data_IF_488145069747
#
_entry.id   IF_488145069747
#
_cell.length_a   1.000
_cell.length_b   1.000
_cell.length_c   1.000
_cell.angle_alpha   90.00
_cell.angle_beta   90.00
_cell.angle_gamma   90.00
#
_symmetry.space_group_name_H-M   'P 1'
#
loop_
_entity.id
_entity.type
_entity.pdbx_description
1 polymer ?
#
# COMPACT_ATOMS: atom_id res chain seq x y z
N UNK A 1 8.31 17.78 -13.49
CA UNK A 1 7.71 16.70 -13.95
C UNK A 1 7.37 16.25 -13.20
N UNK A 2 5.46 15.96 -13.68
CA UNK A 2 4.50 15.72 -12.79
C UNK A 2 4.85 13.73 -12.75
N UNK A 3 5.75 13.50 -11.32
CA UNK A 3 6.01 12.36 -10.98
C UNK A 3 4.60 11.43 -11.04
N UNK A 4 4.60 10.95 -11.93
CA UNK A 4 3.29 9.70 -11.53
C UNK A 4 3.59 8.52 -10.12
N UNK A 5 2.99 8.72 -9.38
CA UNK A 5 3.02 8.15 -8.29
C UNK A 5 2.38 6.54 -8.27
N UNK A 6 3.24 5.68 -9.00
CA UNK A 6 2.72 4.28 -9.18
C UNK A 6 2.65 3.86 -7.58
N UNK A 7 1.46 2.86 -7.21
CA UNK A 7 0.81 2.30 -6.35
C UNK A 7 0.44 0.82 -6.32
N UNK A 8 0.75 0.01 -5.47
CA UNK A 8 0.85 -1.40 -5.89
C UNK A 8 -0.72 -1.88 -4.64
N UNK A 9 -2.02 -2.23 -5.06
CA UNK A 9 -2.58 -2.52 -3.80
C UNK A 9 -2.57 -3.81 -3.35
N UNK A 10 -2.62 -4.56 -2.40
CA UNK A 10 -3.00 -5.86 -2.41
C UNK A 10 -4.66 -5.66 -1.59
N UNK A 11 -5.42 -6.44 -2.46
CA UNK A 11 -6.94 -7.04 -1.77
C UNK A 11 -6.72 -8.14 -0.74
N UNK A 12 -7.53 -7.53 0.14
CA UNK A 12 -7.70 -8.73 0.88
C UNK A 12 -8.61 -10.07 0.63
N UNK A 13 -8.54 -10.21 -1.04
CA UNK A 13 -9.06 -10.77 -1.20
C UNK A 13 -8.69 -12.10 -2.22
N UNK A 14 -9.14 -13.55 -2.50
CA UNK A 14 -8.19 -14.71 -2.90
C UNK A 14 -8.96 -14.51 -4.20
N UNK A 15 -7.84 -15.03 -4.59
CA UNK A 15 -8.40 -15.12 -6.42
C UNK A 15 -9.34 -15.91 -6.41
N UNK A 16 -9.57 -16.73 -5.81
CA UNK A 16 -11.11 -17.32 -5.91
C UNK A 16 -12.41 -16.55 -5.04
N UNK A 17 -12.37 -15.40 -4.82
CA UNK A 17 -13.16 -14.50 -4.24
C UNK A 17 -13.42 -14.45 -3.24
N UNK A 18 -12.65 -15.29 -2.12
CA UNK A 18 -12.96 -15.30 -0.80
C UNK A 18 -12.12 -14.09 -0.15
N UNK A 19 -12.55 -14.07 1.09
CA UNK A 19 -12.10 -12.84 2.04
C UNK A 19 -11.32 -13.61 2.79
N UNK A 20 -9.79 -13.11 2.89
CA UNK A 20 -8.68 -13.45 3.48
C UNK A 20 -8.88 -13.15 4.61
N UNK A 21 -7.78 -14.06 5.82
CA UNK A 21 -8.27 -14.10 6.99
C UNK A 21 -6.52 -14.28 7.94
N UNK A 22 -6.74 -13.45 8.97
CA UNK A 22 -7.43 -12.66 10.20
C UNK A 22 -7.73 -11.71 9.37
N UNK A 23 -8.48 -10.74 9.88
CA UNK A 23 -9.11 -9.21 9.32
C UNK A 23 -8.37 -8.03 9.71
N UNK A 24 -7.32 -8.82 10.47
CA UNK A 24 -6.27 -7.52 10.78
C UNK A 24 -4.87 -8.00 10.07
N UNK A 25 -5.16 -8.78 8.86
CA UNK A 25 -4.22 -9.21 8.45
C UNK A 25 -2.76 -8.04 7.76
N UNK A 26 -3.96 -6.53 7.47
CA UNK A 26 -3.48 -5.40 6.95
C UNK A 26 -2.45 -4.39 7.84
N UNK A 27 -3.45 -4.64 9.01
CA UNK A 27 -2.20 -4.14 10.31
C UNK A 27 -0.90 -4.49 10.50
N UNK A 28 -0.86 -5.52 10.43
CA UNK A 28 0.19 -6.90 10.61
C UNK A 28 1.25 -6.45 9.42
N UNK A 29 0.99 -6.54 8.31
CA UNK A 29 2.17 -6.18 7.31
C UNK A 29 2.55 -5.14 7.38
N UNK A 30 1.88 -4.10 7.79
CA UNK A 30 2.15 -2.98 7.95
C UNK A 30 3.01 -2.25 9.04
N UNK A 31 2.62 -3.15 9.92
CA UNK A 31 3.70 -2.63 11.48
C UNK A 31 4.35 -3.45 10.60
N UNK A 32 5.09 -4.72 9.99
CA UNK A 32 6.11 -5.13 9.80
C UNK A 32 6.94 -4.33 8.60
N UNK A 33 6.22 -3.35 7.92
CA UNK A 33 6.67 -2.61 7.09
C UNK A 33 7.21 -0.82 8.28
N UNK A 34 6.70 -0.97 9.17
CA UNK A 34 6.96 0.56 9.46
C UNK A 34 8.54 1.18 9.95
N UNK A 35 9.18 0.13 10.04
CA UNK A 35 10.83 0.86 9.66
C UNK A 35 11.13 1.16 8.42
N UNK A 36 10.44 1.27 7.31
CA UNK A 36 10.94 1.12 5.92
C UNK A 36 10.63 2.87 5.70
N UNK A 37 11.24 3.91 5.96
CA UNK A 37 10.48 5.48 5.93
C UNK A 37 11.76 6.37 5.08
N UNK A 38 11.36 7.57 4.74
CA UNK A 38 12.83 8.05 3.98
C UNK A 38 13.33 8.37 5.19
N UNK A 39 14.46 9.15 5.00
CA UNK A 39 15.93 9.52 5.69
C UNK A 39 15.20 10.70 6.21
N UNK A 40 15.44 11.24 7.48
CA UNK A 40 14.84 12.20 8.30
C UNK A 40 13.46 12.28 8.63
N UNK A 41 12.71 11.39 8.56
CA UNK A 41 11.19 11.25 9.05
C UNK A 41 11.47 11.05 10.44
N UNK A 42 11.08 11.49 11.30
CA UNK A 42 10.72 11.68 12.73
C UNK A 42 9.56 10.71 13.03
N UNK A 43 10.02 9.49 13.40
CA UNK A 43 8.68 8.47 13.08
C UNK A 43 8.55 7.87 14.79
N UNK A 44 7.45 8.44 15.39
CA UNK A 44 6.85 7.64 16.72
C UNK A 44 6.59 5.95 16.47
N UNK A 45 7.61 5.47 16.99
CA UNK A 45 7.46 3.86 17.10
C UNK A 45 6.31 3.30 16.53
N UNK A 46 4.70 3.95 16.77
CA UNK A 46 3.49 3.83 16.37
C UNK A 46 2.59 3.88 15.07
N UNK A 47 3.51 4.48 14.50
CA UNK A 47 2.88 4.93 13.13
C UNK A 47 2.86 3.48 11.74
N UNK A 48 2.57 3.43 11.14
CA UNK A 48 2.67 2.60 9.67
C UNK A 48 4.20 3.65 9.11
N UNK A 49 4.54 3.00 7.97
CA UNK A 49 5.79 3.18 6.62
C UNK A 49 4.35 3.96 5.66
N UNK A 50 5.12 5.36 5.13
CA UNK A 50 4.70 6.03 4.37
C UNK A 50 3.93 5.29 2.91
N UNK A 51 4.89 4.07 2.98
CA UNK A 51 5.38 3.45 1.87
C UNK A 51 4.48 1.91 1.40
N UNK A 52 3.51 1.98 3.25
CA UNK A 52 2.66 0.67 3.62
C UNK A 52 1.62 0.70 4.01
N UNK A 53 0.95 0.66 3.89
CA UNK A 53 -0.97 2.15 4.53
C UNK A 53 -1.83 0.58 4.24
N UNK A 54 -2.39 0.23 5.60
CA UNK A 54 -3.92 -0.30 5.58
C UNK A 54 -5.05 0.32 5.14
N UNK A 55 -5.50 0.20 4.62
CA UNK A 55 -7.00 0.61 3.67
C UNK A 55 -7.78 -0.18 3.97
N UNK A 56 -9.12 0.35 3.45
CA UNK A 56 -10.68 -0.62 3.17
C UNK A 56 -10.92 0.29 1.73
N UNK A 57 -11.30 -0.69 1.28
CA UNK A 57 -11.24 -0.03 -0.34
C UNK A 57 -12.72 -1.33 -0.67
N UNK A 58 -14.06 -0.69 -0.90
CA UNK A 58 -15.29 -1.15 -0.58
C UNK A 58 -15.54 -2.12 0.01
N UNK A 59 -15.18 -1.68 1.27
CA UNK A 59 -15.89 -2.82 2.80
C UNK A 59 -14.56 -3.79 2.78
N UNK A 60 -13.85 -4.13 1.88
CA UNK A 60 -12.56 -5.08 1.60
C UNK A 60 -11.27 -4.60 2.32
N UNK A 61 -10.36 -5.17 3.49
CA UNK A 61 -9.43 -4.35 3.59
C UNK A 61 -8.77 -4.48 2.61
N UNK A 62 -7.52 -3.77 2.73
CA UNK A 62 -6.36 -3.97 1.45
C UNK A 62 -4.75 -3.64 2.29
N UNK A 63 -4.71 -3.64 1.27
CA UNK A 63 -2.94 -2.80 1.81
C UNK A 63 -2.15 -1.36 0.44
N UNK A 64 -2.17 -1.02 0.39
CA UNK A 64 -1.57 0.18 0.03
C UNK A 64 0.09 0.37 -0.77
N UNK A 65 0.90 -0.24 -1.51
CA UNK A 65 2.23 -0.33 -1.68
C UNK A 65 2.90 0.84 -2.55
N UNK A 66 3.51 2.01 -2.23
CA UNK A 66 3.73 2.72 -3.03
C UNK A 66 5.26 2.16 -3.84
N UNK A 67 5.54 2.44 -4.67
CA UNK A 67 6.86 2.10 -5.71
C UNK A 67 8.08 2.38 -5.55
N UNK A 68 7.99 3.57 -4.62
CA UNK A 68 9.01 4.13 -4.08
C UNK A 68 9.71 3.12 -2.97
N UNK A 69 9.50 2.35 -2.37
CA UNK A 69 9.78 1.66 -1.37
C UNK A 69 10.54 0.43 -2.34
N UNK A 70 10.18 0.19 -3.18
CA UNK A 70 11.15 -0.55 -3.53
C UNK A 70 12.84 0.08 -4.43
N UNK A 71 12.72 0.98 -4.78
CA UNK A 71 13.68 2.30 -4.65
C UNK A 71 14.62 2.25 -2.82
N UNK A 72 13.99 2.31 -1.90
CA UNK A 72 14.46 2.41 -0.97
C UNK A 72 15.20 1.21 -0.29
N UNK A 73 14.38 0.49 -0.68
CA UNK A 73 14.52 -1.57 -0.05
C UNK A 73 14.00 -1.80 -1.00
N UNK A 74 14.44 -2.61 -1.83
CA UNK A 74 14.45 -3.61 -2.63
C UNK A 74 13.42 -5.07 -1.92
N UNK A 75 14.20 -5.66 -0.77
CA UNK A 75 14.17 -6.69 -0.33
C UNK A 75 12.71 -6.72 0.45
N UNK A 76 12.33 -5.12 0.89
CA UNK A 76 10.92 -4.94 1.86
C UNK A 76 9.73 -5.01 0.39
N UNK A 77 10.21 -4.32 -1.07
CA UNK A 77 9.07 -4.70 -1.97
C UNK A 77 8.90 -6.04 -2.16
N UNK A 78 10.07 -7.00 -2.44
CA UNK A 78 9.68 -7.99 -2.97
C UNK A 78 8.87 -9.13 -1.69
N UNK A 79 9.71 -8.88 -0.18
CA UNK A 79 8.46 -9.19 0.65
C UNK A 79 6.85 -9.29 0.53
N UNK A 80 6.88 -8.00 -0.04
CA UNK A 80 5.37 -7.57 0.32
C UNK A 80 4.42 -7.88 -1.14
N UNK A 81 4.89 -8.37 -2.05
CA UNK A 81 5.01 -8.73 -3.21
C UNK A 81 4.47 -10.68 -3.23
N UNK A 82 5.66 -11.36 -2.48
CA UNK A 82 5.59 -12.68 -2.54
C UNK A 82 4.18 -12.61 -1.11
N UNK A 83 4.73 -11.98 -0.46
CA UNK A 83 2.95 -11.97 0.85
C UNK A 83 2.02 -12.47 -0.06
N UNK A 84 1.88 -11.48 -0.71
CA UNK A 84 0.57 -11.54 -2.31
C UNK A 84 0.36 -12.75 -2.33
N UNK A 85 1.56 -12.75 -2.71
CA UNK A 85 1.78 -14.26 -3.90
C UNK A 85 1.25 -15.17 -2.97
N UNK A 86 1.97 -15.63 -2.07
CA UNK A 86 2.02 -16.66 -1.30
C UNK A 86 0.81 -17.30 -0.40
N UNK A 87 -0.23 -16.01 -0.09
CA UNK A 87 -1.60 -16.33 0.29
C UNK A 87 -2.78 -16.11 -0.87
N UNK A 88 -2.35 -16.21 -2.41
CA UNK A 88 -3.08 -16.23 -3.23
C UNK A 88 -3.90 -14.95 -3.40
N UNK A 89 -3.21 -13.52 -2.86
CA UNK A 89 -4.07 -12.24 -2.88
C UNK A 89 -4.13 -11.23 -3.96
N UNK A 90 -5.33 -10.89 -4.75
CA UNK A 90 -5.74 -10.04 -5.46
C UNK A 90 -4.74 -8.73 -5.51
N UNK A 91 -3.94 -8.53 -6.59
CA UNK A 91 -3.49 -7.47 -6.67
C UNK A 91 -3.77 -6.38 -7.57
N UNK A 92 -3.73 -5.16 -7.35
CA UNK A 92 -4.01 -4.01 -8.21
C UNK A 92 -3.46 -2.88 -8.93
N UNK A 93 -2.90 -2.55 -9.48
CA UNK A 93 -1.84 -1.53 -10.03
C UNK A 93 -2.81 -0.46 -10.15
N UNK A 94 -2.33 0.75 -9.32
CA UNK A 94 -2.82 1.98 -9.08
C UNK A 94 -1.70 2.60 -10.05
N UNK A 95 -1.83 3.46 -10.86
CA UNK A 95 -1.32 4.72 -10.84
C UNK A 95 -2.53 5.90 -10.15
N UNK A 96 -1.87 6.67 -9.51
CA UNK A 96 -2.21 7.94 -9.33
C UNK A 96 -1.98 9.09 -10.02
N UNK A 97 -2.69 9.60 -11.02
CA UNK A 97 -2.22 11.14 -11.67
C UNK A 97 -2.26 11.75 -10.86
N UNK A 98 -1.87 12.62 -10.34
CA UNK A 98 -1.79 13.60 -9.61
C UNK A 98 -3.00 14.87 -10.38
N UNK A 99 -4.00 14.87 -9.49
CA UNK A 99 -5.70 15.53 -9.53
C UNK A 99 -4.73 16.95 -10.61
N UNK A 100 -5.05 16.58 -11.96
CA UNK A 100 -5.14 18.30 -12.51
C UNK A 100 -5.86 19.07 -11.92
N UNK A 101 -5.41 20.15 -11.04
CA UNK A 101 -5.80 20.88 -10.64
C UNK A 101 -7.43 21.23 -10.91
N UNK A 102 -8.10 21.02 -10.49
CA UNK A 102 -9.76 20.90 -11.15
C UNK A 102 -10.77 21.33 -9.75
N UNK A 103 -10.29 22.34 -8.92
CA UNK A 103 -11.17 22.71 -7.88
C UNK A 103 -12.19 23.77 -9.02
N UNK A 104 -13.66 23.37 -9.48
CA UNK A 104 -14.56 24.41 -9.69
C UNK A 104 -14.87 25.43 -8.71
N UNK A 105 -14.04 26.77 -9.20
CA UNK A 105 -14.35 28.14 -8.21
C UNK A 105 -16.04 28.23 -8.74
N UNK A 106 -16.89 27.64 -7.72
CA UNK A 106 -18.69 27.97 -7.73
C UNK A 106 -18.84 29.39 -7.36
N UNK A 107 -19.58 29.84 -7.71
CA UNK A 107 -19.83 31.76 -7.36
C UNK A 107 -20.01 31.44 -6.36
#
# INVERSE_FOLDING_TARGET
MAESVRQFIIQGITSNGSKFRPSDWAERLAGVMSPFRPKGSVASPFTYSPYVVPTFIDGVKCVVVDERLRALEPLAWQFVNDFARDNDLRTVEACLIPDAQGKPRQP
#
